data_IF_740887181955
#
_entry.id   IF_740887181955
#
_cell.length_a   1.000
_cell.length_b   1.000
_cell.length_c   1.000
_cell.angle_alpha   90.00
_cell.angle_beta   90.00
_cell.angle_gamma   90.00
#
_symmetry.space_group_name_H-M   'P 1'
#
loop_
_entity.id
_entity.type
_entity.pdbx_description
1 polymer ?
#
# COMPACT_ATOMS: atom_id res chain seq x y z
N UNK A 1 -14.47 1.42 7.70
CA UNK A 1 -14.33 1.07 6.67
C UNK A 1 -13.72 1.84 5.41
N UNK A 2 -12.71 1.75 4.73
CA UNK A 2 -12.40 2.38 3.12
C UNK A 2 -13.45 2.51 1.90
N UNK A 3 -13.84 3.51 1.47
CA UNK A 3 -14.50 3.42 0.36
C UNK A 3 -14.17 4.28 -0.87
N UNK A 4 -14.55 4.00 -1.76
CA UNK A 4 -14.59 4.94 -3.22
C UNK A 4 -15.73 5.08 -3.82
N UNK A 5 -16.07 5.59 -4.07
CA UNK A 5 -17.55 6.11 -4.90
C UNK A 5 -17.42 6.41 -5.99
N UNK A 6 -17.88 6.41 -7.03
CA UNK A 6 -17.95 7.10 -8.36
C UNK A 6 -16.01 7.79 -8.79
N UNK A 7 -15.34 7.38 -8.61
CA UNK A 7 -13.85 8.47 -8.54
C UNK A 7 -13.74 8.31 -10.11
N UNK A 8 -13.20 9.74 -10.74
CA UNK A 8 -12.47 9.95 -11.89
C UNK A 8 -11.50 10.80 -11.04
N UNK A 9 -10.44 10.58 -12.02
CA UNK A 9 -9.33 11.20 -12.13
C UNK A 9 -8.33 11.84 -13.43
N UNK A 10 -8.33 12.87 -14.10
CA UNK A 10 -7.58 13.08 -14.81
C UNK A 10 -6.59 13.85 -14.85
N UNK A 11 -5.09 14.11 -15.50
CA UNK A 11 -4.30 15.02 -15.53
C UNK A 11 -3.96 16.12 -16.57
N UNK A 12 -3.45 17.35 -17.11
CA UNK A 12 -3.45 17.94 -17.87
C UNK A 12 -2.09 17.59 -18.77
N UNK A 13 -2.61 16.94 -19.90
CA UNK A 13 -1.63 16.57 -20.58
C UNK A 13 -0.37 17.36 -21.09
N UNK A 14 0.68 16.98 -21.18
CA UNK A 14 1.52 17.78 -21.67
C UNK A 14 2.08 18.04 -23.12
N UNK A 15 1.08 17.10 -23.64
CA UNK A 15 1.25 17.06 -25.15
C UNK A 15 0.51 18.58 -25.69
N UNK A 16 1.26 19.40 -26.10
CA UNK A 16 0.69 20.75 -26.66
C UNK A 16 0.01 21.24 -27.56
N UNK A 17 -1.11 19.99 -28.15
CA UNK A 17 -1.86 19.90 -29.24
C UNK A 17 -2.61 21.20 -29.71
N UNK A 18 -2.79 22.25 -29.08
CA UNK A 18 -3.75 23.11 -29.06
C UNK A 18 -2.59 24.20 -28.34
N UNK A 19 -2.86 25.35 -29.39
CA UNK A 19 -2.25 27.05 -28.91
C UNK A 19 -2.87 27.39 -28.21
N UNK A 20 -3.91 27.04 -27.76
CA UNK A 20 -5.37 27.44 -26.89
C UNK A 20 -5.97 25.68 -26.45
N UNK A 21 -5.89 26.16 -24.61
CA UNK A 21 -6.51 24.78 -24.40
C UNK A 21 -5.31 24.16 -23.64
N UNK A 22 -6.00 23.34 -22.52
CA UNK A 22 -5.00 22.43 -22.19
C UNK A 22 -5.92 20.85 -22.43
N UNK A 23 -5.25 19.62 -23.37
CA UNK A 23 -5.75 18.33 -23.32
C UNK A 23 -6.11 18.12 -21.79
N UNK A 24 -6.90 17.40 -21.23
CA UNK A 24 -6.65 16.35 -19.73
C UNK A 24 -6.88 14.83 -20.38
N UNK A 25 -6.04 14.12 -19.91
CA UNK A 25 -5.96 12.95 -20.07
C UNK A 25 -6.65 12.26 -19.06
N UNK A 26 -7.92 11.64 -18.97
CA UNK A 26 -8.32 10.65 -18.11
C UNK A 26 -7.53 9.32 -17.46
N UNK A 27 -7.25 9.44 -16.39
CA UNK A 27 -6.33 8.15 -15.81
C UNK A 27 -7.33 6.90 -14.72
N UNK A 28 -8.37 7.89 -13.70
CA UNK A 28 -9.48 6.73 -13.29
C UNK A 28 -10.77 6.93 -13.92
N UNK A 29 -11.56 6.24 -14.11
CA UNK A 29 -12.85 6.02 -14.69
C UNK A 29 -13.50 5.36 -14.04
N UNK A 30 -14.95 6.17 -13.18
CA UNK A 30 -15.68 5.58 -12.22
C UNK A 30 -15.68 4.21 -11.10
N UNK A 31 -14.16 4.80 -10.63
CA UNK A 31 -14.08 3.76 -9.56
C UNK A 31 -14.45 3.81 -8.48
N UNK A 32 -15.31 2.51 -8.34
CA UNK A 32 -15.66 2.07 -7.12
C UNK A 32 -15.34 1.30 -6.25
N UNK A 33 -15.59 1.39 -5.21
CA UNK A 33 -14.61 -0.31 -3.63
C UNK A 33 -15.04 0.26 -2.62
N UNK A 34 -14.61 -1.33 -1.63
CA UNK A 34 -15.07 -1.05 -0.67
C UNK A 34 -14.17 -1.58 0.41
N UNK A 35 -12.96 -1.43 1.48
CA UNK A 35 -12.50 -2.01 2.04
C UNK A 35 -13.08 -2.28 2.85
N UNK A 36 -13.26 -3.54 3.58
CA UNK A 36 -13.61 -4.32 4.90
C UNK A 36 -12.67 -4.20 6.29
N UNK A 37 -13.08 -3.74 7.47
CA UNK A 37 -12.27 -3.89 8.70
C UNK A 37 -11.60 -4.99 9.06
N UNK A 38 -9.90 -5.05 9.25
CA UNK A 38 -9.10 -6.37 9.04
C UNK A 38 -8.71 -7.05 8.22
N UNK A 39 -9.27 -6.86 6.79
CA UNK A 39 -9.06 -7.68 5.70
C UNK A 39 -7.90 -6.89 5.01
N UNK A 40 -7.35 -7.49 4.37
CA UNK A 40 -6.27 -7.10 2.71
C UNK A 40 -6.99 -7.37 1.72
N UNK A 41 -7.45 -6.05 1.05
CA UNK A 41 -7.15 -5.89 -0.60
C UNK A 41 -5.80 -5.85 -1.24
N UNK A 42 -6.23 -6.23 -1.74
CA UNK A 42 -5.52 -6.47 -3.26
C UNK A 42 -5.48 -5.31 -4.60
N UNK A 43 -4.72 -4.88 -5.01
CA UNK A 43 -5.20 -3.84 -6.24
C UNK A 43 -4.11 -4.60 -7.29
N UNK A 44 -4.39 -5.29 -8.20
CA UNK A 44 -3.63 -5.60 -8.96
C UNK A 44 -4.03 -4.99 -10.77
N UNK A 45 -2.93 -4.84 -11.45
CA UNK A 45 -2.78 -4.66 -12.86
C UNK A 45 -1.57 -3.90 -13.14
N UNK A 46 -1.25 -3.86 -14.71
CA UNK A 46 -0.33 -3.32 -15.13
C UNK A 46 0.21 -2.36 -14.83
N UNK A 47 1.68 -1.73 -15.45
CA UNK A 47 2.21 -0.50 -15.07
C UNK A 47 1.49 0.28 -15.99
N UNK A 48 0.75 1.82 -15.57
CA UNK A 48 0.64 2.53 -16.40
C UNK A 48 -1.21 2.31 -15.94
N UNK A 49 -1.51 1.06 -15.43
CA UNK A 49 -3.30 1.20 -15.28
C UNK A 49 -3.91 2.19 -14.49
N UNK A 50 -2.94 2.69 -13.57
CA UNK A 50 -3.56 3.92 -12.33
C UNK A 50 -3.52 3.11 -11.15
N UNK A 51 -2.88 2.20 -10.62
CA UNK A 51 -3.12 2.24 -9.54
C UNK A 51 -2.31 2.68 -8.43
N UNK A 52 -1.14 3.24 -8.68
CA UNK A 52 -0.67 4.47 -8.17
C UNK A 52 -1.85 6.02 -7.66
N UNK A 53 -2.37 5.98 -8.95
CA UNK A 53 -3.01 7.14 -8.49
C UNK A 53 -4.39 6.78 -7.76
N UNK A 54 -4.91 5.76 -8.21
CA UNK A 54 -5.95 5.28 -6.73
C UNK A 54 -5.54 5.33 -5.40
N UNK A 55 -4.17 4.79 -5.46
CA UNK A 55 -3.36 4.43 -4.00
C UNK A 55 -3.32 6.29 -2.98
N UNK A 56 -2.91 7.25 -4.46
CA UNK A 56 -3.15 8.69 -3.82
C UNK A 56 -4.35 9.12 -3.61
N UNK A 57 -5.42 8.85 -4.20
CA UNK A 57 -6.41 8.91 -3.76
C UNK A 57 -7.20 8.78 -2.20
N UNK A 58 -6.93 7.26 -2.31
CA UNK A 58 -7.02 6.62 -1.04
C UNK A 58 -6.85 7.19 -0.16
N UNK A 59 -4.98 7.67 -0.16
CA UNK A 59 -4.48 8.25 1.02
C UNK A 59 -4.60 9.55 1.33
N UNK A 60 -6.15 10.63 0.14
CA UNK A 60 -5.96 11.92 0.68
C UNK A 60 -5.05 12.94 0.09
N UNK A 61 -3.84 12.17 -1.05
CA UNK A 61 -2.67 12.99 -1.21
C UNK A 61 -3.22 13.63 -2.71
N UNK A 62 -3.96 12.79 -3.35
CA UNK A 62 -4.87 13.59 -4.69
C UNK A 62 -6.13 13.72 -4.72
N UNK A 63 -7.08 14.93 -4.53
CA UNK A 63 -8.02 15.18 -5.01
C UNK A 63 -8.87 14.67 -6.07
N UNK A 64 -9.70 13.96 -6.21
CA UNK A 64 -10.14 13.36 -7.39
C UNK A 64 -11.40 14.41 -8.06
N UNK A 65 -10.75 14.12 -9.49
CA UNK A 65 -12.51 15.12 -10.13
C UNK A 65 -13.53 14.97 -9.86
N UNK A 66 -14.18 14.12 -9.70
CA UNK A 66 -15.95 14.05 -9.09
C UNK A 66 -15.47 12.43 -8.20
N UNK A 67 -16.56 11.90 -7.70
CA UNK A 67 -16.91 11.11 -6.80
C UNK A 67 -16.29 11.34 -5.20
N UNK A 68 -16.66 10.37 -4.06
CA UNK A 68 -16.34 10.59 -3.14
C UNK A 68 -15.32 9.14 -2.74
N UNK A 69 -14.10 9.77 -1.58
CA UNK A 69 -13.51 8.72 -1.02
C UNK A 69 -14.02 9.12 0.83
N UNK A 70 -14.26 7.94 1.07
CA UNK A 70 -14.94 7.94 2.71
C UNK A 70 -14.34 7.23 3.64
N UNK A 71 -14.20 7.34 4.61
CA UNK A 71 -13.46 6.86 5.65
C UNK A 71 -14.64 6.62 7.17
N UNK A 72 -14.68 5.29 7.22
CA UNK A 72 -15.54 4.85 7.96
C UNK A 72 -17.24 6.28 7.69
N UNK A 73 -17.48 6.20 6.79
CA UNK A 73 -18.72 6.84 6.47
C UNK A 73 -18.27 8.71 6.43
N UNK A 74 -17.38 9.41 6.62
CA UNK A 74 -16.76 10.39 6.38
C UNK A 74 -16.03 11.13 5.34
N UNK A 75 -16.62 12.06 4.38
CA UNK A 75 -15.49 12.17 3.42
C UNK A 75 -14.44 12.44 3.66
N UNK A 76 -13.30 11.98 2.72
CA UNK A 76 -11.58 12.29 3.29
C UNK A 76 -11.41 14.04 2.47
N UNK A 77 -12.32 14.40 1.30
CA UNK A 77 -12.17 15.57 0.71
C UNK A 77 -13.28 16.79 1.36
N UNK A 78 -14.02 16.58 2.04
CA UNK A 78 -15.20 17.45 2.10
C UNK A 78 -15.41 17.97 3.12
N UNK A 79 -14.10 17.88 4.24
CA UNK A 79 -13.73 19.04 5.45
C UNK A 79 -12.46 18.66 5.67
N UNK A 80 -12.14 19.95 6.72
CA UNK A 80 -10.85 19.22 7.49
C UNK A 80 -11.15 18.33 8.55
N UNK A 81 -12.02 18.13 8.86
CA UNK A 81 -12.24 17.26 9.94
C UNK A 81 -12.11 16.13 9.05
N UNK A 82 -12.44 15.56 8.16
CA UNK A 82 -12.37 14.32 7.50
C UNK A 82 -10.92 13.69 7.13
N UNK A 83 -9.62 15.05 6.16
CA UNK A 83 -8.58 14.92 6.20
C UNK A 83 -7.85 14.34 7.36
N UNK A 84 -8.40 15.13 8.60
CA UNK A 84 -7.82 14.72 9.86
C UNK A 84 -8.37 13.69 10.24
N UNK A 85 -9.28 12.97 10.18
CA UNK A 85 -9.75 11.36 10.56
C UNK A 85 -8.72 11.12 9.72
N UNK A 86 -8.71 10.95 8.13
CA UNK A 86 -7.98 10.28 7.29
C UNK A 86 -6.47 9.97 7.89
N UNK A 87 -5.80 11.12 8.02
CA UNK A 87 -4.47 11.75 8.66
C UNK A 87 -4.21 10.53 10.18
N UNK A 88 -5.46 10.43 10.69
CA UNK A 88 -5.25 9.73 12.13
C UNK A 88 -4.97 8.31 12.15
N UNK A 89 -5.69 7.76 10.67
CA UNK A 89 -6.16 6.53 10.73
C UNK A 89 -5.67 5.45 9.79
N UNK A 90 -4.94 6.03 8.66
CA UNK A 90 -4.16 5.92 7.49
C UNK A 90 -2.46 6.12 7.25
N UNK A 91 -1.97 5.07 7.51
CA UNK A 91 -0.72 5.33 6.79
C UNK A 91 0.02 4.36 5.98
N UNK A 92 1.23 4.85 5.10
CA UNK A 92 1.63 4.30 4.10
C UNK A 92 2.66 4.05 3.90
N UNK A 93 3.33 2.73 3.37
CA UNK A 93 4.28 2.23 2.80
C UNK A 93 4.37 1.94 1.53
N UNK A 94 5.37 3.10 1.04
CA UNK A 94 5.92 3.53 -0.53
C UNK A 94 6.99 2.69 -1.27
N UNK A 95 6.48 2.52 -2.40
CA UNK A 95 7.31 1.18 -3.40
C UNK A 95 8.99 1.70 -3.28
N UNK A 96 9.32 2.83 -2.97
CA UNK A 96 10.63 3.05 -2.84
C UNK A 96 11.05 3.55 -1.16
N UNK A 97 11.46 2.73 -0.69
CA UNK A 97 11.60 2.45 0.82
C UNK A 97 13.51 3.07 0.90
N UNK A 98 14.07 3.48 0.11
CA UNK A 98 15.47 3.95 0.39
C UNK A 98 15.61 5.88 0.16
N UNK A 99 15.00 6.09 -0.39
CA UNK A 99 14.07 7.23 -0.84
C UNK A 99 12.94 7.83 0.50
N UNK A 100 12.40 7.01 0.94
CA UNK A 100 11.39 7.32 1.85
C UNK A 100 11.72 7.26 3.02
N UNK A 101 12.99 6.87 3.47
CA UNK A 101 13.90 7.12 4.90
C UNK A 101 14.78 8.13 4.52
N UNK A 102 15.05 9.40 5.16
CA UNK A 102 15.96 9.90 5.36
C UNK A 102 17.28 9.30 5.56
N UNK A 103 18.28 9.55 4.81
CA UNK A 103 19.43 8.61 4.99
C UNK A 103 20.43 9.27 5.87
N UNK A 104 20.13 10.46 6.61
CA UNK A 104 21.25 11.18 7.55
C UNK A 104 20.40 10.65 8.64
N UNK A 105 18.98 10.13 9.32
CA UNK A 105 19.07 9.46 10.11
C UNK A 105 19.01 8.12 10.64
N UNK A 106 18.79 8.13 11.93
CA UNK A 106 19.40 6.85 12.91
C UNK A 106 17.61 6.03 12.54
N UNK A 107 18.31 4.90 12.83
CA UNK A 107 16.15 3.95 12.99
C UNK A 107 15.45 4.86 13.94
N UNK A 108 16.18 4.67 15.24
CA UNK A 108 15.30 5.30 16.30
C UNK A 108 14.45 6.41 15.49
N UNK A 109 15.22 7.73 14.42
CA UNK A 109 14.16 8.50 14.50
C UNK A 109 13.53 8.58 12.89
N UNK A 110 13.67 7.81 12.22
CA UNK A 110 12.80 6.88 11.44
C UNK A 110 11.23 6.88 12.30
N UNK A 111 11.55 5.93 12.71
CA UNK A 111 10.66 5.14 13.60
C UNK A 111 9.72 6.60 14.45
N UNK A 112 11.27 7.51 14.75
CA UNK A 112 10.48 8.86 15.82
C UNK A 112 9.41 9.70 15.09
N UNK A 113 9.49 9.73 13.73
CA UNK A 113 8.26 10.21 12.58
C UNK A 113 7.06 9.88 13.58
N UNK A 114 6.54 8.55 13.10
CA UNK A 114 5.29 7.71 13.09
C UNK A 114 4.81 8.26 14.43
N UNK A 115 5.96 7.71 15.96
CA UNK A 115 5.38 7.89 17.18
C UNK A 115 5.71 9.69 17.25
N UNK A 116 5.92 10.55 16.74
CA UNK A 116 5.81 11.97 16.58
C UNK A 116 4.22 12.64 16.11
N UNK A 117 3.46 11.42 15.42
CA UNK A 117 2.38 11.20 15.05
C UNK A 117 1.44 11.20 16.26
N UNK A 118 1.89 9.76 16.34
CA UNK A 118 0.97 9.46 17.70
C UNK A 118 1.16 10.20 19.13
N UNK A 119 2.09 10.76 19.08
CA UNK A 119 1.90 11.68 20.63
C UNK A 119 1.19 12.97 20.44
N UNK A 120 1.34 13.55 18.91
CA UNK A 120 0.49 14.42 18.95
C UNK A 120 -1.20 14.68 18.81
N UNK A 121 -1.28 13.14 18.18
CA UNK A 121 -2.71 12.82 18.40
C UNK A 121 -3.33 12.51 19.25
N UNK A 122 -2.66 11.49 20.63
CA UNK A 122 -3.28 10.97 22.03
C UNK A 122 -2.57 12.12 23.14
N UNK A 123 -2.12 13.33 22.36
CA UNK A 123 -1.80 14.61 23.50
C UNK A 123 -0.74 14.15 24.64
N UNK A 124 -0.23 13.12 24.25
CA UNK A 124 0.93 12.38 25.20
C UNK A 124 2.08 11.88 24.68
N UNK A 125 3.01 12.37 25.61
CA UNK A 125 4.19 11.53 25.36
C UNK A 125 4.40 10.35 25.56
N UNK A 126 5.00 9.93 24.80
CA UNK A 126 5.68 8.16 24.68
C UNK A 126 7.13 8.01 25.11
N UNK A 127 7.41 7.32 26.08
CA UNK A 127 8.81 6.58 25.99
C UNK A 127 9.72 6.18 24.80
N UNK A 128 9.80 6.87 24.20
CA UNK A 128 10.61 6.41 22.87
C UNK A 128 11.32 5.51 22.40
N UNK A 129 12.48 5.49 23.64
CA UNK A 129 13.31 4.38 23.70
C UNK A 129 12.82 2.89 23.56
N UNK A 130 11.38 2.60 24.62
CA UNK A 130 11.07 1.66 24.56
C UNK A 130 9.92 1.10 23.80
N UNK A 131 9.26 2.24 22.89
CA UNK A 131 8.41 1.97 21.63
C UNK A 131 9.20 1.85 20.75
N UNK A 132 10.30 2.39 20.42
CA UNK A 132 11.38 1.83 19.68
C UNK A 132 12.05 0.89 19.50
N UNK A 133 12.02 0.01 20.56
CA UNK A 133 12.85 -1.06 20.89
C UNK A 133 11.48 -1.80 20.63
N UNK A 134 10.64 -1.97 21.20
CA UNK A 134 9.08 -2.73 20.96
C UNK A 134 8.83 -2.90 19.93
N UNK A 135 8.84 -1.70 18.45
CA UNK A 135 8.61 -2.35 16.85
C UNK A 135 9.30 -2.60 16.53
N UNK A 136 10.66 -2.51 16.66
CA UNK A 136 11.78 -3.10 15.93
C UNK A 136 11.51 -4.78 16.51
N UNK A 137 11.60 -5.22 17.55
CA UNK A 137 11.09 -6.33 17.89
C UNK A 137 10.08 -7.07 17.31
N UNK A 138 8.94 -6.44 17.21
CA UNK A 138 7.37 -6.50 16.49
C UNK A 138 8.15 -6.75 14.81
N UNK A 139 9.62 -5.80 14.28
CA UNK A 139 9.78 -6.30 13.30
C UNK A 139 10.83 -7.56 12.89
N UNK A 140 10.89 -8.32 14.28
CA UNK A 140 12.37 -8.95 14.11
C UNK A 140 13.53 -8.56 13.71
N UNK A 141 13.42 -7.34 14.21
CA UNK A 141 14.91 -6.59 14.15
C UNK A 141 15.40 -6.33 15.72
N UNK A 142 16.96 -6.81 16.03
CA UNK A 142 17.60 -6.54 17.08
C UNK A 142 17.39 -5.31 17.50
N UNK A 143 17.27 -4.32 19.35
CA UNK A 143 16.67 -3.11 19.53
C UNK A 143 18.52 -2.20 19.33
N UNK A 144 19.33 -3.06 19.34
CA UNK A 144 20.67 -2.24 18.71
C UNK A 144 20.68 -1.72 17.35
N UNK A 145 19.19 -2.32 16.59
CA UNK A 145 19.47 -1.42 15.04
C UNK A 145 19.00 0.22 15.68
N UNK A 146 18.33 0.42 16.67
CA UNK A 146 17.78 1.93 16.25
C UNK A 146 19.03 2.83 16.55
N UNK A 147 20.11 2.05 16.65
CA UNK A 147 21.65 3.21 16.38
C UNK A 147 21.76 3.16 14.70
N UNK A 148 21.42 2.48 14.47
CA UNK A 148 22.08 2.26 12.93
C UNK A 148 21.47 3.39 12.03
N UNK A 149 22.26 3.77 11.07
CA UNK A 149 21.95 4.48 9.87
C UNK A 149 20.84 3.57 8.25
N UNK A 150 20.26 4.09 7.63
CA UNK A 150 20.04 3.49 6.52
C UNK A 150 21.05 2.32 5.78
N UNK A 151 22.01 3.07 5.57
CA UNK A 151 22.91 2.20 4.55
C UNK A 151 23.90 1.49 5.55
N UNK A 152 23.78 1.26 6.97
CA UNK A 152 23.90 -0.26 7.50
C UNK A 152 23.32 -1.27 7.99
N UNK A 153 22.12 -0.92 7.06
CA UNK A 153 21.01 -2.12 6.53
C UNK A 153 20.64 -2.94 5.36
N UNK A 154 20.79 -4.49 4.88
CA UNK A 154 19.62 -4.89 4.05
C UNK A 154 19.07 -4.01 3.49
N UNK A 155 18.21 -4.24 2.21
CA UNK A 155 17.17 -3.95 1.69
C UNK A 155 15.30 -3.99 2.98
N UNK A 156 15.62 -5.70 2.82
CA UNK A 156 14.60 -5.94 4.02
C UNK A 156 14.63 -5.58 5.11
N UNK A 157 15.75 -5.16 5.58
CA UNK A 157 16.13 -4.80 7.30
C UNK A 157 15.21 -2.97 7.02
N UNK A 158 16.02 -2.08 6.03
CA UNK A 158 15.51 -1.05 5.55
C UNK A 158 13.71 -1.25 5.53
N UNK A 159 13.15 -1.56 5.06
CA UNK A 159 11.79 -2.16 4.60
C UNK A 159 10.93 -2.37 6.00
N UNK A 160 11.55 -3.11 6.84
CA UNK A 160 11.19 -3.57 8.10
C UNK A 160 11.19 -2.47 8.64
N UNK A 161 12.13 -1.48 8.73
CA UNK A 161 11.92 -0.47 9.42
C UNK A 161 10.87 0.43 9.00
N UNK A 162 10.78 0.56 7.85
CA UNK A 162 9.98 1.75 7.11
C UNK A 162 8.33 1.37 7.49
N UNK A 163 8.41 -0.48 7.94
CA UNK A 163 7.06 -0.85 8.18
C UNK A 163 6.82 0.06 9.68
N UNK A 164 7.57 -0.58 10.64
CA UNK A 164 7.59 -0.10 11.91
C UNK A 164 7.62 1.40 11.92
N UNK A 165 8.03 2.43 11.14
CA UNK A 165 7.42 3.68 10.68
C UNK A 165 6.15 4.00 10.73
N UNK A 166 5.46 2.99 9.89
CA UNK A 166 4.05 3.27 9.58
C UNK A 166 3.35 2.56 10.94
N UNK A 167 3.69 1.41 10.90
CA UNK A 167 2.83 0.77 12.42
C UNK A 167 2.94 1.49 13.76
N UNK A 168 3.84 2.89 13.53
CA UNK A 168 4.58 3.40 14.89
C UNK A 168 3.26 5.01 15.34
N UNK A 169 2.62 5.00 13.99
CA UNK A 169 1.55 6.11 14.30
C UNK A 169 0.20 5.32 14.51
N UNK A 170 0.50 3.96 15.08
CA UNK A 170 -1.03 2.84 15.16
C UNK A 170 -1.74 3.26 14.74
N UNK A 171 -1.89 3.06 12.91
CA UNK A 171 -3.18 3.50 12.12
C UNK A 171 -4.02 2.04 12.44
N UNK A 172 -5.08 2.44 11.91
CA UNK A 172 -6.36 1.43 11.43
C UNK A 172 -6.08 0.69 10.12
N UNK A 173 -5.56 1.64 9.32
CA UNK A 173 -5.46 1.12 7.50
C UNK A 173 -3.81 1.36 7.14
N UNK A 174 -3.08 0.57 7.23
CA UNK A 174 -1.76 0.76 6.01
C UNK A 174 -2.08 0.53 4.47
N UNK A 175 -1.76 1.64 3.72
CA UNK A 175 -1.33 1.37 2.22
C UNK A 175 0.13 0.80 1.86
N UNK A 176 0.00 -0.28 1.28
CA UNK A 176 1.66 -0.86 0.39
C UNK A 176 1.29 -0.70 -1.16
N UNK A 177 2.28 0.78 -1.25
CA UNK A 177 1.95 0.80 -2.65
C UNK A 177 3.68 0.15 -3.89
N UNK A 178 3.12 -0.52 -4.21
CA UNK A 178 4.44 -1.95 -4.62
C UNK A 178 5.49 -1.51 -3.48
N UNK A 179 5.48 -2.09 -2.25
CA UNK A 179 6.26 -1.92 -1.49
C UNK A 179 7.43 -2.98 -0.81
N UNK A 180 7.00 -4.47 -1.76
CA UNK A 180 7.83 -5.26 -1.54
C UNK A 180 8.44 -5.37 -2.76
N UNK A 181 8.27 -5.12 -3.73
CA UNK A 181 8.67 -5.70 -5.36
C UNK A 181 10.53 -5.45 -5.88
N UNK A 182 10.93 -4.38 -4.83
CA UNK A 182 12.17 -4.15 -5.11
C UNK A 182 12.83 -5.37 -4.03
N UNK A 183 12.51 -6.04 -3.74
CA UNK A 183 13.27 -6.99 -2.82
C UNK A 183 13.70 -8.61 -3.62
N UNK A 184 14.62 -9.34 -3.28
CA UNK A 184 14.60 -10.52 -3.65
C UNK A 184 13.10 -12.05 -3.14
N UNK A 185 13.14 -12.35 -3.67
CA UNK A 185 11.68 -13.62 -3.40
C UNK A 185 12.02 -13.99 -1.85
N UNK A 186 13.26 -14.57 -1.45
CA UNK A 186 13.23 -14.61 0.18
C UNK A 186 12.78 -13.63 0.74
N UNK A 187 13.43 -12.52 0.30
CA UNK A 187 12.85 -11.38 1.32
C UNK A 187 11.56 -11.10 1.18
N UNK A 188 10.91 -11.07 -0.19
CA UNK A 188 9.58 -11.02 0.07
C UNK A 188 8.72 -11.79 0.82
N UNK A 189 8.84 -13.10 1.04
CA UNK A 189 7.95 -13.92 1.90
C UNK A 189 8.30 -13.95 3.16
N UNK A 190 9.34 -13.45 3.61
CA UNK A 190 9.20 -13.25 5.14
C UNK A 190 9.00 -11.69 5.06
N UNK A 191 8.70 -10.97 4.54
CA UNK A 191 8.23 -9.81 4.69
C UNK A 191 6.83 -9.81 4.69
N UNK A 192 6.40 -10.59 3.65
CA UNK A 192 4.74 -11.13 3.78
C UNK A 192 4.31 -11.29 4.92
N UNK A 193 5.29 -12.66 5.73
CA UNK A 193 4.49 -13.56 6.57
C UNK A 193 4.20 -12.34 7.71
N UNK A 194 5.46 -11.33 8.04
CA UNK A 194 5.87 -10.66 9.30
C UNK A 194 4.16 -9.64 8.97
N UNK A 195 3.77 -9.04 7.86
CA UNK A 195 2.71 -8.33 7.47
C UNK A 195 1.15 -9.36 7.67
N UNK A 196 1.37 -10.40 7.58
CA UNK A 196 0.30 -11.60 7.99
C UNK A 196 0.21 -11.36 9.95
N UNK A 197 1.30 -11.75 10.18
CA UNK A 197 1.41 -11.32 11.78
C UNK A 197 1.11 -10.47 12.50
N UNK A 198 0.95 -9.08 11.70
CA UNK A 198 0.91 -7.60 11.76
C UNK A 198 -0.49 -7.28 11.86
N UNK A 199 -1.02 -8.17 10.50
CA UNK A 199 -2.69 -7.32 10.52
C UNK A 199 -2.85 -8.47 11.63
N UNK A 200 -2.62 -9.89 11.76
CA UNK A 200 -3.40 -10.23 12.91
C UNK A 200 -3.35 -9.89 14.53
N UNK A 201 -2.19 -9.54 14.67
CA UNK A 201 -1.53 -8.74 16.09
C UNK A 201 -2.47 -7.55 16.07
N UNK A 202 -2.43 -6.49 15.30
CA UNK A 202 -3.13 -5.48 15.43
C UNK A 202 -3.79 -5.20 15.25
N UNK A 203 -4.82 -6.09 14.43
CA UNK A 203 -6.35 -5.80 13.88
C UNK A 203 -6.48 -4.86 12.77
N UNK A 204 -5.11 -4.57 12.14
CA UNK A 204 -5.12 -3.75 10.83
C UNK A 204 -5.44 -4.10 9.50
N UNK A 205 -6.05 -3.20 8.59
CA UNK A 205 -6.90 -3.10 7.69
C UNK A 205 -5.49 -2.82 6.53
N UNK A 206 -5.35 -3.87 5.19
CA UNK A 206 -4.68 -3.14 4.60
C UNK A 206 -5.15 -3.26 3.04
N UNK A 207 -4.58 -2.28 2.37
CA UNK A 207 -4.77 -2.32 0.97
C UNK A 207 -3.51 -2.40 0.38
N UNK A 208 -3.22 -3.22 -0.53
CA UNK A 208 -1.98 -3.50 -0.90
C UNK A 208 -1.90 -3.64 -2.61
N UNK A 209 -1.17 -2.48 -2.98
CA UNK A 209 -1.17 -2.26 -4.34
C UNK A 209 0.33 -3.04 -4.52
N UNK A 210 0.26 -4.07 -6.16
CA UNK A 210 1.17 -4.52 -6.91
C UNK A 210 1.00 -4.87 -8.17
N UNK A 211 2.22 -5.59 -9.09
CA UNK A 211 1.62 -6.08 -10.24
C UNK A 211 2.31 -7.61 -9.94
N UNK A 212 2.21 -7.97 -9.12
CA UNK A 212 2.74 -9.25 -8.82
C UNK A 212 1.68 -10.72 -7.83
N UNK A 213 0.69 -11.03 -8.78
CA UNK A 213 -0.15 -12.14 -8.07
C UNK A 213 -0.02 -12.81 -7.53
N UNK A 214 1.53 -13.10 -7.31
CA UNK A 214 2.11 -14.37 -6.10
C UNK A 214 2.06 -13.78 -4.54
N UNK A 215 2.28 -12.38 -4.48
CA UNK A 215 2.02 -11.79 -3.46
C UNK A 215 0.37 -11.38 -2.86
N UNK A 216 -0.56 -11.14 -4.38
CA UNK A 216 -1.91 -11.05 -3.59
C UNK A 216 -2.30 -12.52 -3.61
N UNK A 217 -2.30 -13.37 -3.82
CA UNK A 217 -2.55 -14.80 -3.72
C UNK A 217 -1.97 -15.25 -2.07
N UNK A 218 -0.91 -14.58 -1.75
CA UNK A 218 -0.09 -15.14 -0.96
C UNK A 218 -0.98 -14.29 0.41
N UNK A 219 -0.96 -13.01 0.44
CA UNK A 219 -1.39 -12.17 1.62
C UNK A 219 -2.73 -11.34 1.61
N UNK A 220 -3.57 -11.39 0.41
CA UNK A 220 -4.88 -11.11 0.40
C UNK A 220 -6.11 -11.25 0.71
N UNK A 221 -6.98 -10.93 1.43
CA UNK A 221 -8.23 -11.63 1.43
C UNK A 221 -9.33 -11.36 0.00
N UNK A 222 -9.23 -10.25 -0.51
CA UNK A 222 -9.75 -9.69 -1.43
C UNK A 222 -8.52 -9.50 -2.48
N UNK A 223 -9.52 -9.04 -4.16
CA UNK A 223 -8.51 -8.92 -5.19
C UNK A 223 -9.16 -7.75 -5.96
N UNK A 224 -8.86 -7.14 -6.49
CA UNK A 224 -9.23 -6.03 -7.57
C UNK A 224 -8.33 -6.21 -8.81
N UNK A 225 -8.54 -5.93 -9.97
CA UNK A 225 -8.11 -5.77 -11.27
C UNK A 225 -8.30 -4.71 -11.47
N UNK A 226 -7.33 -3.74 -11.84
CA UNK A 226 -7.34 -2.54 -12.64
C UNK A 226 -6.35 -2.64 -13.83
N UNK A 227 -7.28 -2.11 -14.65
CA UNK A 227 -6.89 -1.86 -16.26
C UNK A 227 -7.46 -0.59 -16.81
N UNK A 228 -6.52 0.27 -17.48
CA UNK A 228 -6.55 1.23 -17.70
C UNK A 228 -8.11 2.37 -17.59
N UNK A 229 -7.66 2.21 -16.60
CA UNK A 229 -8.57 3.31 -15.16
C UNK A 229 -9.44 2.78 -14.84
N UNK A 230 -10.16 1.25 -15.21
CA UNK A 230 -11.09 0.56 -14.76
C UNK A 230 -10.97 -0.57 -13.93
N UNK A 231 -11.87 -0.52 -13.13
CA UNK A 231 -12.35 -2.09 -12.11
C UNK A 231 -12.65 -2.37 -12.96
N UNK A 232 -12.07 -3.88 -13.70
CA UNK A 232 -12.73 -5.13 -14.62
C UNK A 232 -12.77 -6.18 -13.79
N UNK A 233 -12.50 -6.40 -12.66
CA UNK A 233 -13.33 -7.32 -11.51
C UNK A 233 -12.94 -7.51 -10.23
N UNK A 234 -13.85 -7.77 -9.39
CA UNK A 234 -13.05 -7.52 -7.89
C UNK A 234 -14.04 -9.34 -7.50
N UNK A 235 -13.21 -9.79 -6.45
CA UNK A 235 -13.28 -10.91 -6.09
C UNK A 235 -12.53 -11.78 -4.96
N UNK A 236 -12.76 -12.74 -4.44
CA UNK A 236 -12.08 -12.89 -2.88
C UNK A 236 -10.92 -13.73 -3.70
N UNK A 237 -10.00 -13.86 -2.90
CA UNK A 237 -8.59 -14.42 -3.41
C UNK A 237 -8.98 -15.92 -3.80
N UNK A 238 -9.78 -16.34 -2.50
CA UNK A 238 -9.77 -18.03 -2.39
C UNK A 238 -10.93 -18.32 -4.01
N UNK A 239 -11.09 -17.36 -4.73
CA UNK A 239 -12.01 -17.52 -5.55
C UNK A 239 -11.56 -17.43 -7.28
N UNK A 240 -10.54 -16.65 -7.17
CA UNK A 240 -9.60 -16.25 -8.04
C UNK A 240 -9.40 -16.68 -9.65
N UNK A 241 -9.65 -18.38 -9.22
CA UNK A 241 -9.82 -19.27 -10.50
C UNK A 241 -11.06 -18.99 -11.19
N UNK A 242 -12.20 -18.36 -10.81
CA UNK A 242 -13.38 -18.44 -10.93
C UNK A 242 -13.53 -16.94 -12.40
N UNK A 243 -12.60 -16.34 -11.80
CA UNK A 243 -12.49 -14.93 -13.22
C UNK A 243 -13.11 -14.97 -14.49
N UNK A 244 -13.89 -13.67 -14.46
CA UNK A 244 -14.54 -13.59 -15.98
C UNK A 244 -13.81 -13.02 -16.67
N UNK A 245 -13.23 -11.68 -16.55
CA UNK A 245 -12.72 -11.06 -16.89
C UNK A 245 -11.38 -11.42 -17.42
N UNK A 246 -11.75 -11.11 -19.22
CA UNK A 246 -10.46 -11.73 -19.52
C UNK A 246 -9.29 -10.77 -19.60
N UNK A 247 -8.66 -9.43 -19.29
CA UNK A 247 -7.66 -9.55 -18.59
C UNK A 247 -7.19 -9.85 -17.52
N UNK A 248 -8.26 -10.27 -16.60
CA UNK A 248 -8.06 -11.24 -15.23
C UNK A 248 -7.08 -12.57 -15.89
N UNK A 249 -8.01 -13.14 -16.51
CA UNK A 249 -7.56 -14.53 -16.90
C UNK A 249 -6.08 -14.56 -17.71
N UNK A 250 -6.28 -13.52 -18.85
CA UNK A 250 -5.00 -13.29 -19.17
C UNK A 250 -3.58 -13.18 -18.14
N UNK A 251 -3.59 -12.28 -16.97
CA UNK A 251 -2.78 -12.29 -16.08
C UNK A 251 -2.11 -13.75 -15.30
N UNK A 252 -3.73 -14.32 -14.90
CA UNK A 252 -3.75 -15.25 -14.13
C UNK A 252 -2.87 -16.76 -15.04
N UNK A 253 -3.06 -16.88 -16.40
CA UNK A 253 -2.66 -17.78 -17.38
C UNK A 253 -0.66 -17.45 -17.59
N UNK A 254 -0.59 -16.39 -17.57
CA UNK A 254 0.46 -16.05 -17.56
C UNK A 254 1.80 -16.24 -16.61
N UNK A 255 1.59 -16.66 -15.67
CA UNK A 255 2.13 -17.13 -14.32
C UNK A 255 1.91 -18.56 -14.08
N UNK A 256 0.86 -19.30 -14.46
CA UNK A 256 0.10 -20.69 -14.79
C UNK A 256 1.84 -21.58 -15.39
N UNK A 257 1.77 -20.88 -16.81
CA UNK A 257 3.03 -21.45 -17.91
C UNK A 257 4.15 -21.24 -17.48
N UNK A 258 4.81 -20.38 -16.08
CA UNK A 258 5.99 -20.21 -15.59
C UNK A 258 6.26 -21.72 -14.69
N UNK A 259 5.01 -21.98 -14.04
CA UNK A 259 5.19 -23.06 -13.10
C UNK A 259 5.32 -24.89 -13.54
N UNK A 260 5.01 -24.80 -14.84
CA UNK A 260 4.88 -26.28 -15.98
C UNK A 260 6.08 -26.20 -16.40
N UNK A 261 6.57 -25.29 -16.94
CA UNK A 261 8.23 -25.16 -17.00
C UNK A 261 9.36 -25.50 -16.58
N UNK A 262 9.50 -25.23 -15.37
CA UNK A 262 10.01 -25.09 -14.20
C UNK A 262 9.81 -26.68 -13.72
N UNK A 263 8.95 -27.74 -13.64
CA UNK A 263 8.34 -29.17 -13.58
C UNK A 263 9.20 -29.97 -14.46
N UNK A 264 9.04 -29.42 -15.69
CA UNK A 264 9.86 -30.37 -16.67
C UNK A 264 11.18 -30.50 -17.21
N UNK A 265 12.36 -29.93 -16.42
CA UNK A 265 13.69 -29.61 -16.41
C UNK A 265 14.37 -30.30 -15.44
N UNK A 266 13.72 -31.10 -14.25
CA UNK A 266 13.81 -31.61 -13.39
C UNK A 266 13.46 -33.59 -13.27
N UNK A 267 13.58 -34.27 -14.23
CA UNK A 267 13.69 -35.89 -15.06
C UNK A 267 14.80 -35.87 -15.18
#
# INVERSE_FOLDING_TARGET
>A
MLELKNICVSFRSERQDKIFGHTRQQVLFDISLSVKKGTCLGILGESGSGKSTMGRVLCGLLRPDSGEALLDGVSVYGSRAGRRNLQNKLSVVFQDYTTSANPRFRVKEIIGEGLTVRERRGKRRLDRARETARLLELMGLPADFAGRFPHELSGGQLQRVCIARAVACSPEVILFDEAISSLDAHTQVQVMDLLRELKEKLGLTYVFITHDLTSITYLCDDVLFLYQGRVTEYLPVCRISETKDEYARRLLESIVVFDTEENEVAV
#
